data_IF_401750305398
#
_entry.id   IF_401750305398
#
_cell.length_a   1.000
_cell.length_b   1.000
_cell.length_c   1.000
_cell.angle_alpha   90.00
_cell.angle_beta   90.00
_cell.angle_gamma   90.00
#
_symmetry.space_group_name_H-M   'P 1'
#
loop_
_entity.id
_entity.type
_entity.pdbx_description
1 polymer ?
#
# COMPACT_ATOMS: atom_id res chain seq x y z
N UNK A 1 -3.83 23.53 -23.56
CA UNK A 1 -2.69 23.21 -23.24
C UNK A 1 -2.78 22.47 -21.83
N UNK A 2 -2.63 21.10 -21.75
CA UNK A 2 -2.61 20.33 -20.72
C UNK A 2 -0.89 20.63 -19.77
N UNK A 3 -1.09 21.42 -18.46
CA UNK A 3 0.22 22.24 -18.06
C UNK A 3 -0.02 20.37 -17.58
N UNK A 4 1.28 19.97 -17.83
CA UNK A 4 1.76 18.26 -17.31
C UNK A 4 2.30 18.93 -15.91
N UNK A 5 1.83 17.77 -15.10
CA UNK A 5 2.07 17.78 -13.52
C UNK A 5 3.06 17.55 -13.30
N UNK A 6 3.99 18.06 -12.38
CA UNK A 6 5.65 17.71 -12.16
C UNK A 6 5.77 16.27 -11.58
N UNK A 7 4.82 15.56 -11.59
CA UNK A 7 5.01 14.40 -10.76
C UNK A 7 3.91 13.45 -11.93
N UNK A 8 4.05 13.53 -13.15
CA UNK A 8 3.23 12.82 -14.45
C UNK A 8 4.24 11.70 -14.89
N UNK A 9 4.27 10.47 -15.05
CA UNK A 9 4.60 9.40 -15.21
C UNK A 9 5.16 9.42 -16.89
N UNK A 10 5.82 8.77 -17.70
CA UNK A 10 6.18 7.96 -18.61
C UNK A 10 5.38 6.48 -18.46
N UNK A 11 3.92 6.64 -18.29
CA UNK A 11 3.36 5.18 -17.88
C UNK A 11 3.86 3.90 -18.70
N UNK A 12 3.77 3.98 -19.75
CA UNK A 12 4.65 2.51 -20.48
C UNK A 12 5.88 2.12 -19.58
N UNK A 13 7.08 3.09 -19.57
CA UNK A 13 7.74 2.84 -19.31
C UNK A 13 7.99 2.27 -17.74
N UNK A 14 7.41 3.36 -17.00
CA UNK A 14 6.76 2.81 -15.42
C UNK A 14 6.00 1.53 -15.49
N UNK A 15 5.46 1.28 -15.97
CA UNK A 15 4.63 -0.15 -16.17
C UNK A 15 5.40 -0.94 -16.54
N UNK A 16 6.58 -0.96 -17.41
CA UNK A 16 7.07 -2.14 -17.44
C UNK A 16 8.51 -2.54 -16.29
N UNK A 17 8.81 -1.30 -16.21
CA UNK A 17 9.61 -1.32 -15.03
C UNK A 17 9.56 -2.06 -13.37
N UNK A 18 7.95 -1.56 -13.30
CA UNK A 18 7.08 -2.44 -11.93
C UNK A 18 6.62 -3.85 -11.89
N UNK A 19 6.22 -3.95 -13.65
CA UNK A 19 6.58 -5.21 -14.07
C UNK A 19 8.07 -6.16 -14.01
N UNK A 20 9.00 -5.81 -14.37
CA UNK A 20 10.04 -6.30 -14.51
C UNK A 20 10.27 -6.40 -12.95
N UNK A 21 10.54 -5.80 -12.05
CA UNK A 21 10.87 -5.60 -10.77
C UNK A 21 9.93 -6.62 -10.13
N UNK A 22 9.15 -6.55 -10.32
CA UNK A 22 8.20 -8.23 -9.65
C UNK A 22 8.33 -9.12 -9.92
N UNK A 23 8.68 -9.57 -11.19
CA UNK A 23 8.69 -10.55 -11.89
C UNK A 23 10.56 -11.43 -10.86
N UNK A 24 11.46 -10.10 -11.27
CA UNK A 24 12.78 -10.55 -10.76
C UNK A 24 12.99 -10.70 -9.08
N UNK A 25 12.18 -9.89 -8.43
CA UNK A 25 12.17 -10.38 -7.01
C UNK A 25 11.20 -11.51 -6.65
N UNK A 26 10.40 -11.86 -7.16
CA UNK A 26 9.77 -12.90 -6.81
C UNK A 26 10.55 -14.34 -7.01
N UNK A 27 10.70 -14.10 -8.30
CA UNK A 27 11.77 -15.43 -8.83
C UNK A 27 13.56 -15.41 -8.20
N UNK A 28 14.06 -14.73 -7.36
CA UNK A 28 14.97 -14.14 -7.11
C UNK A 28 14.61 -14.92 -5.39
N UNK A 29 13.60 -14.59 -4.97
CA UNK A 29 12.60 -15.44 -3.88
C UNK A 29 12.85 -17.20 -4.10
N UNK A 30 12.63 -17.10 -5.48
CA UNK A 30 12.50 -18.87 -5.49
C UNK A 30 11.02 -19.19 -5.88
N UNK A 31 9.92 -17.91 -6.03
CA UNK A 31 8.89 -18.28 -6.65
C UNK A 31 8.27 -17.54 -7.50
N UNK A 32 6.99 -18.06 -8.12
CA UNK A 32 7.02 -17.83 -9.47
C UNK A 32 5.14 -17.19 -9.34
N UNK A 33 4.81 -17.03 -7.76
CA UNK A 33 3.25 -16.49 -7.42
C UNK A 33 3.47 -15.62 -6.86
N UNK A 34 1.91 -14.45 -7.01
CA UNK A 34 2.06 -13.43 -6.12
C UNK A 34 0.38 -13.84 -5.37
N UNK A 35 0.40 -13.13 -4.39
CA UNK A 35 -0.97 -12.86 -3.50
C UNK A 35 -1.40 -11.31 -3.28
N UNK A 36 -2.32 -11.23 -3.44
CA UNK A 36 -2.71 -9.77 -3.07
C UNK A 36 -3.77 -9.69 -2.18
N UNK A 37 -4.03 -8.83 -1.69
CA UNK A 37 -5.41 -8.28 -0.81
C UNK A 37 -5.78 -7.47 -1.32
N UNK A 38 -6.96 -7.58 -1.85
CA UNK A 38 -7.57 -6.92 -2.61
C UNK A 38 -9.07 -5.88 -1.53
N UNK A 39 -8.94 -4.66 -2.00
CA UNK A 39 -9.75 -3.75 -0.73
C UNK A 39 -10.94 -3.65 -1.57
N UNK A 40 -10.72 -3.16 -2.72
CA UNK A 40 -11.54 -2.55 -3.74
C UNK A 40 -11.19 -1.19 -3.92
N UNK A 41 -10.09 -0.59 -2.98
CA UNK A 41 -9.64 0.90 -3.59
C UNK A 41 -8.78 0.98 -4.63
N UNK A 42 -8.27 1.49 -5.01
CA UNK A 42 -7.11 1.81 -6.47
C UNK A 42 -6.05 1.27 -6.47
N UNK A 43 -5.83 1.14 -4.93
CA UNK A 43 -4.00 0.99 -4.54
C UNK A 43 -3.96 -0.62 -4.82
N UNK A 44 -4.56 -1.23 -4.14
CA UNK A 44 -5.23 -3.07 -4.45
C UNK A 44 -5.23 -3.34 -5.78
N UNK A 45 -5.82 -2.68 -6.68
CA UNK A 45 -6.61 -2.80 -8.17
C UNK A 45 -5.36 -2.45 -8.65
N UNK A 46 -4.33 -1.70 -8.31
CA UNK A 46 -3.19 -1.41 -8.87
C UNK A 46 -2.45 -2.57 -8.87
N UNK A 47 -2.40 -2.93 -7.79
CA UNK A 47 -0.88 -3.72 -7.34
C UNK A 47 -1.33 -5.35 -8.13
N UNK A 48 -2.54 -5.68 -8.20
CA UNK A 48 -3.45 -6.62 -8.75
C UNK A 48 -3.15 -6.90 -10.27
N UNK A 49 -3.42 -5.71 -10.68
CA UNK A 49 -2.90 -5.51 -12.47
C UNK A 49 -1.74 -5.88 -12.49
N UNK A 50 -0.68 -5.34 -12.01
CA UNK A 50 0.40 -5.39 -12.03
C UNK A 50 0.93 -6.40 -11.62
N UNK A 51 0.74 -7.38 -10.76
CA UNK A 51 0.90 -9.13 -10.81
C UNK A 51 0.41 -9.58 -11.88
N UNK A 52 -1.19 -9.54 -12.59
CA UNK A 52 -1.20 -10.50 -13.51
C UNK A 52 -0.59 -10.29 -14.51
N UNK A 53 -0.26 -8.96 -14.76
CA UNK A 53 0.42 -8.86 -15.78
C UNK A 53 2.14 -9.18 -15.75
N UNK A 54 2.66 -9.22 -14.55
CA UNK A 54 3.84 -9.78 -14.78
C UNK A 54 4.01 -11.29 -14.18
N UNK A 55 2.96 -12.10 -13.60
CA UNK A 55 2.73 -13.72 -13.62
C UNK A 55 1.83 -14.09 -14.32
N UNK A 56 1.05 -13.48 -14.94
CA UNK A 56 -0.10 -14.00 -15.47
C UNK A 56 -1.33 -14.11 -14.16
N UNK A 57 -2.86 -14.24 -14.64
CA UNK A 57 -4.10 -14.17 -13.57
C UNK A 57 -3.80 -15.87 -13.08
N UNK A 58 -3.37 -17.09 -13.79
CA UNK A 58 -3.17 -18.07 -13.26
C UNK A 58 -2.21 -18.11 -12.07
N UNK A 59 -1.06 -17.43 -12.27
CA UNK A 59 -0.39 -17.35 -10.89
C UNK A 59 -0.60 -16.08 -9.79
N UNK A 60 -1.38 -15.46 -9.94
CA UNK A 60 -1.54 -14.16 -8.89
C UNK A 60 -3.24 -14.71 -8.27
N UNK A 61 -3.25 -14.65 -7.35
CA UNK A 61 -4.44 -14.84 -6.36
C UNK A 61 -4.64 -13.65 -5.24
N UNK A 62 -6.04 -12.94 -5.49
CA UNK A 62 -6.60 -11.62 -5.06
C UNK A 62 -7.76 -12.56 -3.78
N UNK A 63 -7.19 -12.08 -3.02
CA UNK A 63 -7.90 -12.10 -1.42
C UNK A 63 -8.83 -11.07 -1.06
N UNK A 64 -10.08 -11.49 -0.93
CA UNK A 64 -11.07 -10.23 -0.22
C UNK A 64 -11.32 -10.72 1.27
N UNK A 65 -11.14 -9.77 1.65
CA UNK A 65 -10.99 -9.99 3.37
C UNK A 65 -11.98 -9.08 4.44
N UNK A 66 -13.55 -9.29 4.03
CA UNK A 66 -14.36 -8.13 4.61
C UNK A 66 -14.23 -8.35 6.13
N UNK A 67 -15.15 -7.74 6.48
CA UNK A 67 -15.38 -8.02 8.46
C UNK A 67 -16.90 -7.18 8.21
N UNK A 68 -17.55 -7.57 8.93
CA UNK A 68 -19.14 -7.36 9.08
C UNK A 68 -19.73 -5.91 8.95
N UNK A 69 -18.93 -5.01 9.27
CA UNK A 69 -19.32 -3.66 9.15
C UNK A 69 -18.56 -3.02 7.37
N UNK A 70 -17.91 -3.65 7.10
CA UNK A 70 -17.23 -3.21 5.73
C UNK A 70 -18.29 -2.75 4.35
N UNK A 71 -18.27 -1.98 4.16
CA UNK A 71 -18.94 -1.02 2.67
C UNK A 71 -19.14 -2.44 1.77
N UNK A 72 -20.23 -2.49 1.45
CA UNK A 72 -20.71 -3.94 0.55
C UNK A 72 -20.33 -3.52 -1.05
N UNK A 73 -20.26 -1.84 -1.42
CA UNK A 73 -19.46 -1.26 -2.22
C UNK A 73 -17.71 -2.02 -3.09
N UNK A 74 -17.22 -1.84 -1.62
CA UNK A 74 -15.75 -2.35 -1.66
C UNK A 74 -15.21 -3.76 -2.22
N UNK A 75 -16.36 -4.38 -1.19
CA UNK A 75 -16.44 -5.94 -1.67
C UNK A 75 -16.61 -6.07 -3.32
N UNK A 76 -17.73 -5.48 -3.82
CA UNK A 76 -18.22 -5.17 -5.38
C UNK A 76 -17.52 -4.71 -6.10
N UNK A 77 -16.27 -3.58 -5.51
CA UNK A 77 -15.14 -3.51 -6.38
C UNK A 77 -14.19 -4.15 -6.55
N UNK A 78 -13.71 -5.10 -5.14
CA UNK A 78 -12.83 -6.21 -5.45
C UNK A 78 -13.08 -7.21 -6.62
N UNK A 79 -14.28 -7.33 -6.58
CA UNK A 79 -15.11 -8.87 -7.23
C UNK A 79 -14.71 -8.44 -8.76
N UNK A 80 -15.49 -6.93 -9.31
CA UNK A 80 -15.02 -6.07 -10.71
C UNK A 80 -13.45 -6.51 -11.30
N UNK A 81 -12.88 -6.34 -10.18
CA UNK A 81 -11.13 -5.92 -10.45
C UNK A 81 -10.64 -7.14 -10.69
N UNK A 82 -11.59 -8.26 -9.78
CA UNK A 82 -10.41 -9.41 -10.27
C UNK A 82 -11.24 -10.23 -11.68
N UNK A 83 -12.49 -9.73 -11.83
CA UNK A 83 -12.96 -10.50 -13.02
C UNK A 83 -12.42 -9.61 -13.99
N UNK A 84 -11.92 -7.96 -14.06
CA UNK A 84 -11.19 -7.23 -14.79
C UNK A 84 -10.05 -7.79 -15.75
N UNK A 85 -9.25 -8.77 -14.71
CA UNK A 85 -8.09 -9.35 -14.98
C UNK A 85 -7.87 -10.66 -15.22
N UNK A 86 -8.85 -11.16 -14.89
CA UNK A 86 -8.97 -13.09 -14.79
C UNK A 86 -9.05 -13.79 -13.70
N UNK A 87 -8.28 -13.24 -12.84
CA UNK A 87 -7.43 -13.77 -11.44
C UNK A 87 -8.47 -14.25 -10.12
N UNK A 88 -7.99 -15.35 -9.94
CA UNK A 88 -8.69 -16.43 -8.86
C UNK A 88 -8.47 -15.34 -7.82
N UNK A 89 -9.82 -15.61 -7.38
CA UNK A 89 -10.58 -14.65 -5.89
C UNK A 89 -11.03 -15.90 -5.09
N UNK A 90 -10.18 -15.41 -3.84
CA UNK A 90 -10.86 -15.77 -2.22
C UNK A 90 -11.59 -14.94 -1.84
N UNK A 91 -13.01 -15.53 -1.43
CA UNK A 91 -13.43 -14.24 -0.06
C UNK A 91 -13.50 -15.03 1.02
N UNK A 92 -12.68 -14.28 2.02
CA UNK A 92 -12.55 -14.77 3.38
C UNK A 92 -13.59 -13.85 4.47
N UNK A 93 -14.01 -13.91 5.19
CA UNK A 93 -14.58 -13.58 6.26
C UNK A 93 -14.01 -13.13 7.54
N UNK A 94 -13.54 -12.17 8.01
CA UNK A 94 -12.33 -11.80 8.70
C UNK A 94 -13.15 -11.90 10.45
N UNK A 95 -14.88 -11.27 9.96
CA UNK A 95 -15.51 -11.04 11.02
C UNK A 95 -14.99 -12.17 12.76
N UNK A 96 -15.37 -13.58 12.47
CA UNK A 96 -14.89 -14.11 13.96
C UNK A 96 -13.93 -14.39 14.35
N UNK A 97 -12.91 -13.79 13.17
CA UNK A 97 -11.48 -14.05 13.55
C UNK A 97 -10.88 -12.63 14.64
N UNK A 98 -11.48 -11.52 14.25
CA UNK A 98 -11.04 -10.05 15.21
C UNK A 98 -12.58 -9.94 16.05
N UNK A 99 -13.73 -10.20 15.90
CA UNK A 99 -14.56 -10.60 16.95
C UNK A 99 -14.10 -11.08 18.10
N UNK A 100 -13.56 -12.18 17.79
CA UNK A 100 -13.17 -13.40 19.20
C UNK A 100 -11.59 -13.00 19.59
N UNK A 101 -11.02 -11.63 19.56
CA UNK A 101 -10.46 -10.76 20.29
C UNK A 101 -11.30 -9.29 21.09
N UNK A 102 -11.72 -9.10 20.35
CA UNK A 102 -12.46 -7.54 20.16
C UNK A 102 -13.58 -7.18 21.11
N UNK A 103 -14.52 -8.12 21.02
CA UNK A 103 -15.92 -8.85 21.77
C UNK A 103 -15.11 -9.18 23.41
N UNK A 104 -13.88 -10.21 23.73
CA UNK A 104 -13.97 -10.40 25.08
C UNK A 104 -12.97 -9.73 26.01
N UNK A 105 -12.22 -8.37 25.05
CA UNK A 105 -11.36 -7.11 25.85
C UNK A 105 -12.18 -6.50 25.60
N UNK A 106 -13.61 -5.99 25.17
CA UNK A 106 -13.72 -4.73 25.14
C UNK A 106 -13.54 -3.39 24.26
N UNK A 107 -12.77 -4.23 23.02
CA UNK A 107 -12.03 -2.89 22.73
C UNK A 107 -13.03 -1.98 21.90
N UNK A 108 -13.17 -1.34 22.35
CA UNK A 108 -14.52 0.38 21.53
C UNK A 108 -13.44 1.07 20.70
N UNK A 109 -12.20 1.36 20.85
CA UNK A 109 -11.83 2.16 20.11
C UNK A 109 -11.32 1.76 19.33
N UNK A 110 -11.94 3.06 18.03
CA UNK A 110 -11.73 2.72 16.41
C UNK A 110 -10.22 2.48 15.81
N UNK A 111 -9.35 2.95 16.25
CA UNK A 111 -8.22 2.76 15.77
C UNK A 111 -7.38 1.26 15.72
N UNK A 112 -7.97 0.83 17.46
CA UNK A 112 -7.31 -0.50 17.51
C UNK A 112 -8.20 -1.27 16.92
N UNK A 113 -9.32 -1.26 16.94
CA UNK A 113 -10.64 -2.29 15.88
C UNK A 113 -9.54 -2.48 14.60
N UNK A 114 -9.69 -1.33 14.01
CA UNK A 114 -8.92 -1.05 12.80
C UNK A 114 -7.44 -1.84 12.64
N UNK A 115 -6.92 -1.33 13.38
CA UNK A 115 -5.21 -2.34 13.55
C UNK A 115 -5.51 -4.01 13.47
N UNK A 116 -6.35 -4.40 14.96
CA UNK A 116 -7.02 -5.71 14.51
C UNK A 116 -7.23 -6.09 13.60
N UNK A 117 -8.41 -5.34 12.72
CA UNK A 117 -8.88 -6.18 11.09
C UNK A 117 -7.47 -6.08 10.53
N UNK A 118 -6.67 -5.30 10.31
CA UNK A 118 -5.36 -4.81 9.62
C UNK A 118 -4.42 -6.02 9.82
N UNK A 119 -4.29 -6.38 10.98
CA UNK A 119 -3.21 -7.71 11.30
C UNK A 119 -4.41 -9.11 11.37
N UNK A 120 -5.53 -9.28 11.56
CA UNK A 120 -6.21 -10.50 11.03
C UNK A 120 -5.77 -10.51 9.15
N UNK A 121 -6.22 -9.87 8.77
CA UNK A 121 -5.62 -9.68 7.02
C UNK A 121 -4.60 -10.27 6.50
N UNK A 122 -3.58 -9.42 7.33
CA UNK A 122 -2.17 -9.38 7.49
C UNK A 122 -1.90 -11.06 7.44
N UNK A 123 -2.25 -11.59 8.79
CA UNK A 123 -2.21 -13.19 9.16
C UNK A 123 -2.86 -14.36 8.25
N UNK A 124 -3.64 -14.03 7.28
CA UNK A 124 -4.94 -14.84 6.16
C UNK A 124 -3.55 -14.72 4.96
N UNK A 125 -3.18 -13.49 4.80
CA UNK A 125 -2.58 -13.28 3.40
C UNK A 125 -1.15 -13.98 3.49
N UNK A 126 -0.23 -13.90 4.74
CA UNK A 126 0.82 -14.92 4.76
C UNK A 126 0.68 -16.37 4.68
N UNK A 127 -0.78 -17.21 6.01
CA UNK A 127 -1.06 -18.39 5.53
C UNK A 127 -1.45 -18.60 4.39
N UNK A 128 -2.21 -17.96 3.46
CA UNK A 128 -2.03 -18.49 1.66
C UNK A 128 -0.96 -18.40 0.85
N UNK A 129 -0.22 -17.52 1.25
CA UNK A 129 1.12 -17.23 0.74
C UNK A 129 2.16 -18.68 0.60
N UNK A 130 2.22 -19.24 1.69
CA UNK A 130 2.61 -20.73 1.78
C UNK A 130 1.44 -21.65 0.92
N UNK A 131 0.26 -21.47 1.09
CA UNK A 131 -0.59 -22.54 0.41
C UNK A 131 -0.29 -22.47 -0.87
N UNK A 132 -0.31 -21.30 -1.34
CA UNK A 132 -0.11 -20.75 -3.12
C UNK A 132 1.23 -20.63 -3.31
N UNK A 133 2.39 -21.33 -2.52
CA UNK A 133 3.74 -21.21 -3.13
C UNK A 133 3.98 -19.43 -3.46
N UNK A 134 3.60 -18.15 -2.84
CA UNK A 134 3.61 -17.12 -3.96
C UNK A 134 4.02 -16.19 -2.43
N UNK A 135 4.73 -14.86 -3.29
CA UNK A 135 5.05 -13.71 -2.07
C UNK A 135 3.56 -13.08 -1.89
N UNK A 136 3.60 -12.27 -0.75
CA UNK A 136 2.94 -11.17 -0.05
C UNK A 136 3.40 -9.87 -0.97
N UNK A 137 2.31 -9.55 -2.17
CA UNK A 137 2.66 -8.50 -2.34
C UNK A 137 1.72 -7.41 -2.04
N UNK A 138 2.57 -5.87 -1.85
CA UNK A 138 2.03 -4.67 -0.94
C UNK A 138 1.41 -4.16 -1.60
N UNK A 139 0.30 -2.89 -1.09
CA UNK A 139 0.02 -2.05 -2.23
C UNK A 139 -0.55 -0.98 -1.35
N UNK A 140 0.40 -0.57 -0.59
CA UNK A 140 1.30 0.84 0.76
C UNK A 140 1.87 2.18 -0.92
N UNK A 141 1.62 2.94 -1.09
CA UNK A 141 2.02 3.94 -2.13
C UNK A 141 3.01 4.87 -1.06
N UNK A 142 4.19 5.46 -1.82
CA UNK A 142 5.07 6.07 -1.21
C UNK A 142 4.13 7.96 -0.61
N UNK A 143 3.11 7.99 -0.88
CA UNK A 143 2.15 9.05 0.13
C UNK A 143 1.50 8.39 1.28
N UNK A 144 1.12 7.59 1.13
CA UNK A 144 0.53 6.59 2.64
C UNK A 144 1.90 5.94 3.32
N UNK A 145 2.76 5.45 2.94
CA UNK A 145 4.34 5.23 3.58
C UNK A 145 5.15 6.94 4.16
N UNK A 146 4.72 7.56 3.65
CA UNK A 146 5.73 8.76 4.41
C UNK A 146 4.89 9.56 5.11
N UNK A 147 3.74 9.41 5.08
CA UNK A 147 2.62 9.94 6.03
C UNK A 147 2.73 8.95 7.16
N UNK A 148 2.86 7.64 7.22
CA UNK A 148 2.85 7.01 8.18
C UNK A 148 1.31 6.63 7.93
N UNK A 149 0.44 6.42 6.99
CA UNK A 149 -1.46 6.37 6.74
C UNK A 149 -1.34 4.96 6.72
N UNK A 150 -1.15 3.91 7.69
CA UNK A 150 -1.08 2.31 7.66
C UNK A 150 -1.08 1.56 9.24
N UNK A 151 -1.39 0.60 9.39
CA UNK A 151 -0.86 -0.43 10.51
C UNK A 151 0.13 -1.05 10.45
N UNK A 152 0.99 -0.50 11.04
CA UNK A 152 2.54 -1.67 11.19
C UNK A 152 2.44 -3.26 11.67
N UNK A 153 2.97 -3.79 10.53
CA UNK A 153 2.38 -5.59 10.83
C UNK A 153 1.12 -5.41 10.59
N UNK A 154 0.35 -4.93 10.11
CA UNK A 154 -0.96 -5.58 9.24
C UNK A 154 -0.54 -4.96 7.71
N UNK A 155 -1.85 -3.91 7.28
CA UNK A 155 -1.92 -3.81 5.74
C UNK A 155 -0.19 -3.05 5.48
N UNK A 156 1.10 -2.92 6.19
CA UNK A 156 2.15 -2.37 5.93
C UNK A 156 2.67 -3.46 5.85
N UNK A 157 2.52 -5.10 6.22
CA UNK A 157 3.12 -6.21 5.92
C UNK A 157 3.50 -6.65 4.57
N UNK A 158 3.98 -7.04 4.02
CA UNK A 158 3.93 -7.39 2.61
C UNK A 158 5.96 -7.62 2.56
N UNK A 159 5.86 -8.66 1.53
CA UNK A 159 7.15 -9.27 0.95
C UNK A 159 8.01 -8.84 0.08
N UNK A 160 6.76 -7.82 -0.69
CA UNK A 160 7.40 -6.86 -1.64
C UNK A 160 6.67 -5.86 -1.84
N UNK A 161 6.88 -4.73 -2.78
CA UNK A 161 6.19 -3.70 -2.60
C UNK A 161 6.15 -2.87 -3.52
N UNK A 162 5.12 -2.61 -4.90
CA UNK A 162 5.56 -2.17 -6.65
C UNK A 162 5.11 -0.63 -6.08
N UNK A 163 4.23 -0.46 -5.69
CA UNK A 163 3.82 0.74 -5.41
C UNK A 163 4.34 1.64 -4.48
N UNK A 164 5.42 1.50 -3.77
CA UNK A 164 6.09 2.07 -2.70
C UNK A 164 7.00 3.42 -3.01
N UNK A 165 7.24 3.56 -3.91
CA UNK A 165 7.85 4.71 -4.94
C UNK A 165 6.79 5.36 -5.89
N UNK A 166 5.69 5.08 -5.68
CA UNK A 166 4.35 5.67 -6.52
C UNK A 166 3.31 6.88 -5.80
N UNK A 167 3.42 8.31 -5.81
CA UNK A 167 2.82 8.99 -5.47
C UNK A 167 1.73 8.55 -5.37
N UNK A 168 0.17 9.32 -4.68
CA UNK A 168 -1.28 8.64 -4.94
C UNK A 168 -1.42 9.34 -6.35
N UNK A 169 -1.51 10.58 -6.68
CA UNK A 169 -1.35 10.92 -8.42
C UNK A 169 -1.10 10.32 -9.22
N UNK A 170 0.50 9.45 -8.99
CA UNK A 170 1.20 8.30 -9.80
C UNK A 170 0.21 7.38 -10.08
N UNK A 171 -0.20 6.55 -8.92
CA UNK A 171 -1.42 5.75 -8.70
C UNK A 171 -2.37 5.35 -9.94
N UNK A 172 -3.14 6.84 -9.45
CA UNK A 172 -4.38 7.05 -10.51
C UNK A 172 -4.21 7.21 -11.66
N UNK A 173 -2.87 7.82 -12.15
CA UNK A 173 -2.38 7.48 -13.70
C UNK A 173 -2.43 6.09 -14.41
N UNK A 174 -1.27 5.51 -13.07
CA UNK A 174 -1.06 4.18 -14.19
C UNK A 174 -2.28 3.45 -13.49
N UNK A 175 -3.29 3.14 -12.48
CA UNK A 175 -4.61 2.43 -12.54
C UNK A 175 -5.56 2.59 -13.91
N UNK A 176 -5.76 4.35 -14.12
CA UNK A 176 -6.01 4.26 -15.25
C UNK A 176 -5.75 3.57 -16.57
N UNK A 177 -4.23 3.93 -16.67
CA UNK A 177 -3.65 3.42 -18.33
C UNK A 177 -3.73 2.01 -18.26
N UNK A 178 -3.45 0.98 -16.85
CA UNK A 178 -3.85 -0.32 -17.08
C UNK A 178 -5.19 -0.69 -16.86
N UNK A 179 -5.95 0.13 -17.14
CA UNK A 179 -7.50 -0.51 -17.10
C UNK A 179 -8.36 -0.61 -16.26
N UNK A 180 -8.09 0.08 -14.77
CA UNK A 180 -8.98 -0.40 -13.66
C UNK A 180 -10.60 -0.21 -13.84
N UNK A 181 -11.07 -0.60 -13.52
CA UNK A 181 -12.30 -0.46 -13.67
C UNK A 181 -12.59 1.26 -13.00
N UNK A 182 -13.38 1.97 -13.85
CA UNK A 182 -13.78 3.22 -13.32
C UNK A 182 -14.90 3.29 -12.36
N UNK A 183 -15.47 2.38 -11.86
CA UNK A 183 -16.55 2.53 -10.56
C UNK A 183 -14.78 2.60 -8.84
N UNK A 184 -14.14 1.58 -9.62
CA UNK A 184 -12.62 2.10 -8.56
C UNK A 184 -11.69 3.40 -8.98
N UNK A 185 -11.58 3.55 -9.98
CA UNK A 185 -10.85 5.22 -10.45
C UNK A 185 -11.78 6.40 -9.69
N UNK A 186 -13.58 6.59 -9.71
CA UNK A 186 -13.90 7.50 -9.15
C UNK A 186 -14.35 7.27 -7.67
N UNK A 187 -14.14 6.14 -6.86
CA UNK A 187 -14.50 5.91 -5.39
C UNK A 187 -13.20 6.62 -4.50
N UNK A 188 -13.91 7.67 -3.71
CA UNK A 188 -13.31 8.38 -2.72
C UNK A 188 -12.07 7.44 -1.73
N UNK A 189 -10.80 7.88 -1.69
CA UNK A 189 -10.12 6.75 -0.85
C UNK A 189 -10.39 6.87 0.13
N UNK A 190 -10.69 5.45 0.55
CA UNK A 190 -11.12 5.15 2.25
C UNK A 190 -10.17 3.85 2.79
N UNK A 191 -10.14 4.23 4.10
CA UNK A 191 -9.00 2.63 4.27
C UNK A 191 -10.49 1.72 4.80
N UNK A 192 -11.91 2.28 5.18
CA UNK A 192 -12.78 1.32 5.32
C UNK A 192 -12.96 0.16 6.46
N UNK A 193 -12.57 1.24 7.61
CA UNK A 193 -12.28 0.89 8.59
C UNK A 193 -13.63 1.23 9.32
N UNK A 194 -14.24 2.09 9.97
CA UNK A 194 -15.38 2.69 10.25
C UNK A 194 -16.37 3.23 9.14
N UNK A 195 -17.46 3.56 9.23
CA UNK A 195 -18.57 3.32 8.62
C UNK A 195 -18.54 5.71 7.70
N UNK A 196 -18.64 5.42 6.42
CA UNK A 196 -18.19 7.26 5.52
C UNK A 196 -16.90 7.23 6.57
N UNK A 197 -15.97 6.89 6.74
CA UNK A 197 -14.22 7.40 6.73
C UNK A 197 -13.97 7.76 5.01
N UNK A 198 -13.09 8.86 5.49
CA UNK A 198 -12.53 9.10 4.09
C UNK A 198 -10.93 9.16 4.40
N UNK A 199 -9.93 9.04 3.72
CA UNK A 199 -8.73 9.19 4.26
C UNK A 199 -7.93 10.13 4.10
N UNK A 200 -8.80 11.72 3.47
CA UNK A 200 -8.94 12.84 3.06
C UNK A 200 -8.91 13.97 4.39
N UNK A 201 -10.57 13.21 5.04
CA UNK A 201 -11.03 13.40 6.37
C UNK A 201 -10.47 13.38 7.76
N UNK A 202 -10.17 11.95 7.26
CA UNK A 202 -8.53 11.86 8.66
C UNK A 202 -7.71 12.38 8.71
N UNK A 203 -6.82 12.96 7.22
CA UNK A 203 -5.36 13.34 7.18
C UNK A 203 -5.68 15.15 7.79
N UNK A 204 -6.90 15.24 6.95
CA UNK A 204 -6.77 16.96 7.09
C UNK A 204 -6.84 17.64 5.95
N UNK A 205 -6.32 17.03 4.87
CA UNK A 205 -5.62 17.53 4.11
C UNK A 205 -5.55 16.60 2.69
N UNK A 206 -6.07 17.45 1.02
CA UNK A 206 -6.30 16.38 -0.19
C UNK A 206 -5.07 15.58 0.11
N UNK A 207 -5.26 14.62 -0.73
CA UNK A 207 -3.83 13.46 -1.85
C UNK A 207 -2.67 14.58 -2.54
N UNK A 208 -3.78 15.69 -3.33
CA UNK A 208 -2.82 16.32 -4.04
C UNK A 208 -2.02 17.27 -3.58
N UNK A 209 -2.62 17.76 -2.42
CA UNK A 209 -1.66 18.74 -1.81
C UNK A 209 -0.45 18.37 -1.19
N UNK A 210 -1.15 16.56 -0.53
CA UNK A 210 0.12 16.21 -0.13
C UNK A 210 1.43 15.49 -0.60
N UNK A 211 0.90 15.19 -2.14
CA UNK A 211 1.99 14.93 -2.96
C UNK A 211 2.69 16.14 -3.73
N UNK A 212 1.81 16.98 -3.81
CA UNK A 212 3.36 18.12 -4.12
C UNK A 212 4.36 18.92 -3.25
N UNK A 213 3.92 18.43 -1.54
CA UNK A 213 4.38 19.10 -0.75
C UNK A 213 5.34 17.97 -0.95
N UNK A 214 5.09 16.79 -0.49
CA UNK A 214 5.86 15.12 0.06
C UNK A 214 7.31 15.88 -1.38
N UNK A 215 6.60 15.35 -2.20
CA UNK A 215 7.65 15.86 -3.56
C UNK A 215 8.44 16.90 -3.32
N UNK A 216 8.08 17.95 -3.05
CA UNK A 216 9.45 18.68 -2.95
C UNK A 216 10.17 18.80 -1.65
N UNK A 217 9.61 18.13 -0.76
CA UNK A 217 10.47 18.04 1.00
C UNK A 217 11.43 16.61 0.56
N UNK A 218 10.97 15.81 -0.16
CA UNK A 218 11.96 14.08 -0.04
C UNK A 218 12.68 14.21 -1.59
N UNK A 219 11.81 14.72 -2.88
CA UNK A 219 12.75 14.53 -4.36
C UNK A 219 13.34 15.52 -4.24
N UNK A 220 13.08 16.62 -3.87
CA UNK A 220 13.49 17.86 -4.44
C UNK A 220 14.29 18.83 -2.93
N UNK A 221 14.16 18.05 -1.87
CA UNK A 221 14.92 18.07 -0.39
C UNK A 221 14.41 20.02 -0.19
N UNK A 222 13.29 20.72 -0.68
CA UNK A 222 13.17 21.45 0.27
C UNK A 222 12.61 21.74 1.79
N UNK A 223 12.99 22.80 2.18
CA UNK A 223 13.03 23.46 3.73
C UNK A 223 11.80 23.21 3.78
N UNK A 224 11.00 23.21 4.88
CA UNK A 224 9.83 23.55 5.65
C UNK A 224 9.57 25.61 4.96
N UNK A 225 11.13 26.20 5.13
CA UNK A 225 10.58 27.45 4.62
C UNK A 225 10.90 27.73 3.33
N UNK A 226 11.02 27.10 2.36
CA UNK A 226 11.06 27.23 0.87
C UNK A 226 9.42 26.66 0.53
N UNK A 227 9.25 25.86 1.06
CA UNK A 227 7.11 25.47 0.87
C UNK A 227 6.97 26.48 1.22
N UNK A 228 6.83 27.33 2.28
CA UNK A 228 5.73 28.22 2.68
C UNK A 228 6.20 29.49 1.57
N UNK A 229 7.71 29.60 1.35
CA UNK A 229 8.12 30.74 0.38
C UNK A 229 7.08 30.47 -1.14
N UNK A 230 7.06 29.29 -1.44
CA UNK A 230 6.19 28.52 -2.17
C UNK A 230 4.86 29.16 -2.75
N UNK A 231 4.15 29.33 -1.34
CA UNK A 231 3.23 29.24 -1.44
C UNK A 231 2.00 28.38 -0.60
N UNK A 232 2.65 27.65 -0.02
CA UNK A 232 2.14 26.53 0.87
C UNK A 232 1.84 26.79 2.00
N UNK A 233 0.65 26.91 2.44
CA UNK A 233 0.25 27.03 3.89
C UNK A 233 0.98 26.59 5.30
N UNK A 234 1.76 27.31 5.68
CA UNK A 234 2.42 26.97 6.74
C UNK A 234 2.03 26.02 8.20
N UNK A 235 0.22 25.55 8.37
CA UNK A 235 -0.01 24.62 9.28
C UNK A 235 -0.41 23.72 8.34
N UNK A 236 -0.76 23.66 7.16
CA UNK A 236 -0.65 22.23 6.57
C UNK A 236 0.84 21.89 6.05
N UNK A 237 1.68 22.13 5.81
CA UNK A 237 3.15 21.89 5.90
C UNK A 237 3.66 21.29 6.98
N UNK A 238 3.41 22.21 8.36
CA UNK A 238 4.12 21.70 9.64
C UNK A 238 3.44 20.38 9.76
N UNK A 239 2.04 20.30 9.82
CA UNK A 239 0.97 18.84 10.16
C UNK A 239 1.91 17.43 9.16
N UNK A 240 2.30 17.65 7.92
CA UNK A 240 3.07 16.98 6.75
C UNK A 240 3.98 16.20 7.51
N UNK A 241 4.98 17.32 7.64
CA UNK A 241 6.35 16.91 7.94
C UNK A 241 6.39 16.35 9.76
N UNK A 242 5.37 17.19 10.54
CA UNK A 242 5.46 16.27 12.29
C UNK A 242 4.84 14.52 11.34
N UNK A 243 3.85 14.59 10.42
CA UNK A 243 3.46 13.12 10.21
C UNK A 243 4.57 12.60 9.92
N UNK A 244 5.32 12.66 9.20
CA UNK A 244 6.64 12.52 8.26
C UNK A 244 7.80 12.20 9.15
N UNK A 245 7.64 12.65 10.60
CA UNK A 245 8.77 12.36 11.33
C UNK A 245 8.26 11.71 12.35
N UNK A 246 7.71 11.80 13.07
CA UNK A 246 6.60 10.87 14.33
C UNK A 246 6.68 9.39 13.37
N UNK A 247 6.36 9.31 12.31
CA UNK A 247 6.04 7.96 11.82
C UNK A 247 6.78 7.11 11.03
N UNK A 248 8.02 7.86 10.99
CA UNK A 248 8.95 7.00 10.54
C UNK A 248 9.81 5.61 10.87
N UNK A 249 9.40 5.31 12.18
CA UNK A 249 9.63 3.68 12.76
C UNK A 249 9.01 2.84 12.00
N UNK A 250 7.66 3.46 11.24
CA UNK A 250 6.73 2.46 10.75
C UNK A 250 7.53 2.18 9.27
N UNK A 251 8.40 2.51 8.38
CA UNK A 251 8.88 2.58 7.48
C UNK A 251 10.42 1.91 7.46
N UNK A 252 10.92 1.65 8.66
CA UNK A 252 11.85 1.28 9.17
C UNK A 252 11.86 -0.38 9.64
N UNK A 253 12.98 -1.43 9.52
CA UNK A 253 12.79 -2.74 10.12
C UNK A 253 13.03 -2.62 11.59
N UNK A 254 12.81 -3.26 12.34
CA UNK A 254 13.04 -3.03 13.75
C UNK A 254 15.02 -2.81 14.27
N UNK A 255 14.53 -1.54 14.63
CA UNK A 255 16.16 -0.76 14.98
C UNK A 255 16.83 -2.14 16.51
N UNK A 256 17.68 -2.80 15.92
CA UNK A 256 18.87 -3.62 15.95
C UNK A 256 19.42 -2.86 16.89
N UNK A 257 20.34 -3.00 18.23
CA UNK A 257 21.20 -2.95 19.15
C UNK A 257 22.66 -2.96 18.26
N UNK A 258 23.57 -2.05 18.16
CA UNK A 258 24.89 -2.48 17.36
C UNK A 258 25.62 -2.96 18.56
N UNK A 259 26.21 -4.02 18.43
CA UNK A 259 27.38 -4.37 19.13
C UNK A 259 28.44 -5.14 18.36
N UNK A 260 28.27 -5.59 17.39
CA UNK A 260 29.25 -5.71 16.28
C UNK A 260 29.46 -4.93 15.33
N UNK A 261 30.50 -5.60 14.62
CA UNK A 261 31.49 -4.52 12.67
C UNK A 261 30.29 -4.53 12.33
N UNK A 262 29.40 -5.90 12.19
CA UNK A 262 28.35 -5.93 11.05
C UNK A 262 26.91 -6.35 11.18
N UNK A 263 25.99 -5.40 11.52
CA UNK A 263 25.02 -5.81 12.32
C UNK A 263 23.53 -5.18 11.57
N UNK A 264 22.78 -7.05 11.03
CA UNK A 264 22.11 -7.10 10.20
C UNK A 264 20.58 -5.93 10.01
N UNK A 265 20.48 -5.53 8.97
CA UNK A 265 19.56 -4.32 8.46
C UNK A 265 20.39 -2.64 8.13
N UNK A 266 21.50 -2.67 9.22
CA UNK A 266 22.65 -1.71 9.15
C UNK A 266 23.87 -1.75 8.13
N UNK A 267 25.20 -2.54 8.63
CA UNK A 267 26.18 -3.14 7.69
C UNK A 267 26.16 -4.08 7.27
N UNK A 268 25.26 -5.36 7.35
CA UNK A 268 25.25 -6.79 6.85
C UNK A 268 24.83 -6.55 5.27
N UNK A 269 25.90 -6.60 4.38
CA UNK A 269 25.55 -7.40 3.07
C UNK A 269 25.35 -8.65 3.01
N UNK A 270 24.16 -8.74 2.11
CA UNK A 270 23.20 -9.99 1.86
C UNK A 270 24.18 -10.72 0.72
N UNK A 271 24.05 -11.97 1.16
CA UNK A 271 25.18 -12.87 0.31
C UNK A 271 24.21 -12.82 -1.45
N UNK A 272 23.29 -12.70 -1.68
CA UNK A 272 22.45 -12.84 -2.50
C UNK A 272 23.49 -11.34 -3.62
N UNK A 273 23.69 -10.31 -2.63
CA UNK A 273 24.20 -9.32 -3.59
C UNK A 273 25.60 -8.92 -3.88
N UNK A 274 26.51 -10.04 -3.22
CA UNK A 274 27.53 -9.89 -3.41
C UNK A 274 28.33 -11.35 -3.31
N UNK A 275 27.31 -12.34 -3.78
CA UNK A 275 28.49 -13.45 -4.23
C UNK A 275 27.62 -13.90 -5.36
N UNK A 276 26.82 -13.31 -6.18
CA UNK A 276 26.42 -13.58 -6.99
C UNK A 276 27.18 -13.09 -8.53
#
# INVERSE_FOLDING_TARGET
MSTAHELDLDLPLATDLLVSFLREEVRSAGMERAVVGLSGGIDSALSLALCARAFGPENTLAVLMPYRTSNPDSEAHAILTADRYGVERRLIDISRMVDGYIEPNAVEDGTRRGNVMARARMTILYDLSVEWRGLVVGTSNKTEMLLGYSTQWGDAAHAINPLGDLYKHQVVQLSAHLGVPREVLEKPPSADLVEGQTDEGDLGFTYDLADRILYRLVDRRYTRADLVAEGFDETVVSSIVQRVVRNQYKRRPPVIAKLGYRTINQDFRYLRDWMS
#
